data_IF_083134690424
#
_entry.id   IF_083134690424
#
_cell.length_a   1.000
_cell.length_b   1.000
_cell.length_c   1.000
_cell.angle_alpha   90.00
_cell.angle_beta   90.00
_cell.angle_gamma   90.00
#
_symmetry.space_group_name_H-M   'P 1'
#
loop_
_entity.id
_entity.type
_entity.pdbx_description
1 polymer ?
#
# COMPACT_ATOMS: atom_id res chain seq x y z
N UNK A 1 11.87 -12.17 -13.86
CA UNK A 1 11.05 -11.37 -14.39
C UNK A 1 9.66 -10.94 -14.20
N UNK A 2 9.00 -11.82 -13.92
CA UNK A 2 7.71 -11.19 -13.60
C UNK A 2 7.73 -11.07 -12.04
N UNK A 3 8.81 -11.36 -11.02
CA UNK A 3 8.78 -10.60 -9.74
C UNK A 3 9.24 -9.31 -10.22
N UNK A 4 10.28 -8.98 -10.64
CA UNK A 4 10.82 -7.87 -10.98
C UNK A 4 9.42 -6.92 -11.38
N UNK A 5 8.76 -7.42 -12.69
CA UNK A 5 7.59 -6.42 -13.02
C UNK A 5 6.91 -6.23 -11.75
N UNK A 6 6.64 -6.64 -11.11
CA UNK A 6 5.37 -7.21 -9.83
C UNK A 6 6.17 -6.31 -9.01
N UNK A 7 7.42 -5.78 -7.79
CA UNK A 7 7.95 -5.29 -7.35
C UNK A 7 8.43 -3.72 -8.00
N UNK A 8 7.94 -3.18 -9.06
CA UNK A 8 8.25 -2.55 -10.30
C UNK A 8 6.90 -1.93 -10.40
N UNK A 9 6.14 -2.66 -10.22
CA UNK A 9 4.34 -1.98 -10.53
C UNK A 9 3.86 -1.76 -9.21
N UNK A 10 4.14 -2.47 -7.71
CA UNK A 10 4.22 -2.63 -6.24
C UNK A 10 4.70 -1.23 -5.73
N UNK A 11 6.05 -0.88 -5.83
CA UNK A 11 6.35 0.62 -5.78
C UNK A 11 5.77 1.59 -6.69
N UNK A 12 5.76 1.49 -8.07
CA UNK A 12 4.67 2.63 -8.76
C UNK A 12 3.10 2.91 -8.05
N UNK A 13 2.36 1.85 -7.66
CA UNK A 13 1.42 2.11 -6.57
C UNK A 13 1.71 2.73 -5.56
N UNK A 14 2.39 2.41 -4.85
CA UNK A 14 2.47 2.85 -3.22
C UNK A 14 2.94 4.26 -3.29
N UNK A 15 3.98 4.68 -4.07
CA UNK A 15 4.08 6.02 -4.77
C UNK A 15 3.00 7.03 -5.32
N UNK A 16 2.22 6.13 -5.97
CA UNK A 16 0.94 6.73 -6.55
C UNK A 16 -0.23 7.13 -5.02
N UNK A 17 -0.37 5.64 -4.22
CA UNK A 17 -1.28 5.89 -3.23
C UNK A 17 -0.52 7.01 -2.34
N UNK A 18 0.26 7.66 -2.34
CA UNK A 18 0.82 8.50 -1.37
C UNK A 18 0.69 10.09 -2.10
N UNK A 19 1.07 10.45 -3.30
CA UNK A 19 0.77 11.53 -3.99
C UNK A 19 -0.60 11.68 -4.77
N UNK A 20 -1.27 10.77 -5.24
CA UNK A 20 -2.43 10.89 -5.28
C UNK A 20 -3.86 10.34 -4.39
N UNK A 21 -4.22 11.73 -4.25
CA UNK A 21 -5.15 11.68 -2.96
C UNK A 21 -5.91 13.02 -2.64
N UNK A 22 -6.70 13.51 -3.75
CA UNK A 22 -7.22 14.78 -3.45
C UNK A 22 -8.72 14.81 -2.33
N UNK A 23 -7.49 15.20 -0.90
CA UNK A 23 -8.74 14.89 -0.04
C UNK A 23 -8.39 16.37 1.33
N UNK A 24 -8.84 17.33 0.81
CA UNK A 24 -8.86 18.94 1.57
C UNK A 24 -8.03 19.47 0.66
N UNK A 25 -7.74 21.12 1.20
CA UNK A 25 -7.11 22.62 0.70
C UNK A 25 -5.50 22.54 0.28
N UNK A 26 -4.81 21.06 -0.23
CA UNK A 26 -3.51 20.31 -0.55
C UNK A 26 -3.23 21.04 -2.17
N UNK A 27 -2.86 22.25 -2.65
CA UNK A 27 -2.83 21.85 -4.11
C UNK A 27 -2.10 20.71 -4.27
N UNK A 28 -2.46 20.63 -6.26
CA UNK A 28 -1.89 19.29 -6.69
C UNK A 28 0.30 19.69 -6.78
N UNK A 29 0.30 20.96 -7.03
CA UNK A 29 1.53 21.38 -6.98
C UNK A 29 2.46 21.09 -5.74
N UNK A 30 1.64 21.18 -4.45
CA UNK A 30 2.16 21.47 -3.15
C UNK A 30 2.39 19.60 -2.58
N UNK A 31 2.13 18.78 -3.11
CA UNK A 31 2.65 17.18 -2.76
C UNK A 31 3.58 16.76 -3.30
N UNK A 32 4.29 17.32 -4.18
CA UNK A 32 5.86 16.59 -4.48
C UNK A 32 6.76 17.53 -3.95
N UNK A 33 6.47 18.52 -3.18
CA UNK A 33 7.83 19.18 -2.36
C UNK A 33 6.82 18.55 -0.81
N UNK A 34 5.99 18.07 -0.63
CA UNK A 34 5.91 18.43 0.84
C UNK A 34 6.14 16.65 0.98
N UNK A 35 6.52 15.83 0.23
CA UNK A 35 6.57 14.66 0.08
C UNK A 35 8.20 14.32 -0.13
N UNK A 36 8.75 15.06 -0.13
CA UNK A 36 10.34 15.76 0.46
C UNK A 36 10.23 16.15 1.67
N UNK A 37 9.44 16.41 2.20
CA UNK A 37 9.58 17.53 3.52
C UNK A 37 9.99 18.59 3.15
N UNK A 38 9.47 19.33 1.95
CA UNK A 38 10.28 20.68 1.72
C UNK A 38 9.28 22.23 1.93
N UNK A 39 7.73 21.17 2.26
CA UNK A 39 7.11 22.38 3.31
C UNK A 39 6.75 22.00 4.63
N UNK A 40 5.98 22.70 5.05
CA UNK A 40 5.60 22.83 6.65
C UNK A 40 3.81 22.94 6.62
N UNK A 41 3.51 22.08 7.04
CA UNK A 41 2.01 22.59 7.86
C UNK A 41 0.68 21.39 7.23
N UNK A 42 -0.06 22.02 6.75
CA UNK A 42 -1.39 21.01 6.14
C UNK A 42 -1.09 19.62 5.59
N UNK A 43 -0.05 19.92 4.65
CA UNK A 43 -0.06 19.28 3.01
C UNK A 43 1.34 18.22 3.95
N UNK A 44 2.53 17.92 4.38
CA UNK A 44 3.15 17.66 5.28
C UNK A 44 2.59 16.49 6.32
N UNK A 45 1.39 17.31 6.86
CA UNK A 45 0.82 16.45 8.18
C UNK A 45 0.06 15.12 7.06
N UNK A 46 -0.69 15.71 5.71
CA UNK A 46 -1.34 14.61 5.31
C UNK A 46 -0.36 13.87 4.69
N UNK A 47 0.55 13.56 3.97
CA UNK A 47 1.43 13.00 3.86
C UNK A 47 2.05 12.13 4.89
N UNK A 48 2.52 12.58 6.26
CA UNK A 48 3.41 11.98 6.41
C UNK A 48 2.47 11.10 8.02
N UNK A 49 1.36 11.80 8.56
CA UNK A 49 0.44 11.28 9.46
C UNK A 49 -0.72 10.38 8.70
N UNK A 50 -0.83 11.09 7.71
CA UNK A 50 -2.73 10.26 7.15
C UNK A 50 -2.20 8.64 6.38
N UNK A 51 -1.23 9.12 4.94
CA UNK A 51 -1.59 8.87 4.32
C UNK A 51 -0.24 7.58 3.93
N UNK A 52 1.15 8.16 4.66
CA UNK A 52 1.75 7.14 4.37
C UNK A 52 1.95 5.98 5.82
N UNK A 53 1.04 6.47 6.56
CA UNK A 53 0.25 5.33 7.61
C UNK A 53 -0.45 4.15 6.98
N UNK A 54 -1.54 4.91 5.91
CA UNK A 54 -2.53 3.89 5.43
C UNK A 54 -1.50 2.95 4.14
N UNK A 55 -1.17 3.59 3.58
CA UNK A 55 -0.08 2.83 2.46
C UNK A 55 0.74 1.69 2.87
N UNK A 56 1.32 1.95 4.23
CA UNK A 56 2.27 0.88 4.74
C UNK A 56 1.29 -0.02 5.38
N UNK A 57 0.31 0.24 6.09
CA UNK A 57 -1.33 -0.44 6.59
C UNK A 57 -1.58 -1.60 5.48
N UNK A 58 -1.71 -0.44 3.99
CA UNK A 58 -2.23 -1.44 3.32
C UNK A 58 -1.33 -2.65 2.20
N UNK A 59 0.05 -2.53 2.27
CA UNK A 59 1.26 -3.07 2.14
C UNK A 59 1.44 -4.24 2.90
N UNK A 60 1.02 -4.40 4.30
CA UNK A 60 1.39 -5.18 5.10
C UNK A 60 0.38 -6.06 5.12
N UNK A 61 -0.73 -6.06 5.22
CA UNK A 61 -2.13 -6.47 5.45
C UNK A 61 -2.37 -7.17 3.97
N UNK A 62 -1.87 -6.71 2.86
CA UNK A 62 -1.84 -7.06 1.52
C UNK A 62 -0.85 -8.33 1.56
N UNK A 63 0.73 -8.27 2.07
CA UNK A 63 1.63 -9.09 2.30
C UNK A 63 1.04 -10.50 2.74
N UNK A 64 0.55 -10.20 4.23
CA UNK A 64 -0.10 -10.87 5.38
C UNK A 64 -0.84 -11.73 4.83
N UNK A 65 -2.25 -11.01 4.18
CA UNK A 65 -3.32 -12.13 3.40
C UNK A 65 -2.85 -12.81 2.33
N UNK A 66 -1.83 -12.74 1.59
CA UNK A 66 -0.91 -12.91 0.46
C UNK A 66 -0.36 -14.42 1.27
N UNK A 67 0.62 -14.40 2.23
CA UNK A 67 0.91 -15.33 2.40
C UNK A 67 0.25 -16.28 3.47
N UNK A 68 -0.86 -15.76 4.15
CA UNK A 68 -1.73 -16.54 4.92
C UNK A 68 -2.36 -17.78 3.60
N UNK A 69 -2.92 -17.24 2.85
CA UNK A 69 -3.24 -17.82 1.23
C UNK A 69 -2.27 -19.07 1.02
N UNK A 70 -1.01 -18.32 0.47
CA UNK A 70 -0.04 -19.69 0.28
C UNK A 70 0.02 -20.81 1.22
N UNK A 71 0.26 -19.91 1.95
CA UNK A 71 0.22 -21.38 3.31
C UNK A 71 -0.77 -22.29 3.47
N UNK A 72 -1.92 -21.63 3.09
CA UNK A 72 -2.87 -22.79 3.40
C UNK A 72 -3.57 -23.26 2.12
N UNK A 73 -3.42 -22.81 1.11
CA UNK A 73 -3.27 -23.73 -0.14
C UNK A 73 -2.23 -24.80 -0.58
N UNK A 74 -1.37 -24.77 0.43
CA UNK A 74 0.24 -25.56 0.49
C UNK A 74 -0.57 -27.01 1.57
N UNK A 75 -1.21 -26.13 3.09
CA UNK A 75 -1.47 -27.24 3.83
C UNK A 75 -2.82 -28.00 3.09
N UNK A 76 -3.48 -27.71 2.38
CA UNK A 76 -4.77 -28.48 1.95
C UNK A 76 -4.32 -29.11 0.99
N UNK A 77 -3.20 -29.04 0.12
CA UNK A 77 -2.70 -29.12 -0.99
C UNK A 77 -3.46 -28.82 -1.99
N UNK A 78 -4.43 -27.52 -1.95
CA UNK A 78 -5.63 -27.65 -3.16
C UNK A 78 -4.99 -25.83 -3.38
N UNK A 79 -4.23 -25.53 -4.39
CA UNK A 79 -4.99 -24.48 -5.04
C UNK A 79 -5.64 -23.68 -5.14
N UNK A 80 -6.66 -24.27 -5.04
CA UNK A 80 -8.03 -23.42 -4.92
C UNK A 80 -8.41 -22.98 -3.72
N UNK A 81 -7.95 -23.63 -2.67
CA UNK A 81 -8.34 -23.32 -1.52
C UNK A 81 -7.87 -21.58 -0.89
N UNK A 82 -9.21 -21.13 -0.31
CA UNK A 82 -8.81 -19.86 -0.02
C UNK A 82 -9.03 -19.74 1.84
N UNK A 83 -8.42 -18.76 2.25
CA UNK A 83 -8.24 -18.69 3.84
C UNK A 83 -9.68 -18.77 4.66
N UNK A 84 -10.56 -18.01 4.33
CA UNK A 84 -11.99 -17.93 4.20
C UNK A 84 -12.94 -19.08 4.95
N UNK A 85 -12.46 -19.92 4.42
CA UNK A 85 -12.54 -21.54 4.65
C UNK A 85 -12.63 -21.86 6.56
N UNK A 86 -11.45 -21.10 6.88
CA UNK A 86 -11.53 -21.36 8.08
C UNK A 86 -12.37 -20.51 9.20
N UNK A 87 -12.97 -19.91 8.62
CA UNK A 87 -14.31 -19.16 9.27
C UNK A 87 -13.83 -17.96 10.43
N UNK A 88 -12.37 -17.08 9.90
CA UNK A 88 -12.29 -15.69 10.21
C UNK A 88 -12.71 -14.62 9.57
#
# INVERSE_FOLDING_TARGET
>A
LTVAVLAVLLTGLLVASVLLGGVGRVDPADVLPAAFGMRTGLADYMIFRIRVPRALAALLSGALFGLAGALYQRLIRNPLATPDIVGI
#
